data_IF_500865152161
#
_entry.id   IF_500865152161
#
_cell.length_a   1.000
_cell.length_b   1.000
_cell.length_c   1.000
_cell.angle_alpha   90.00
_cell.angle_beta   90.00
_cell.angle_gamma   90.00
#
_symmetry.space_group_name_H-M   'P 1'
#
loop_
_entity.id
_entity.type
_entity.pdbx_description
1 polymer ?
#
# COMPACT_ATOMS: atom_id res chain seq x y z
N UNK A 1 26.47 -44.03 -30.39
CA UNK A 1 27.27 -43.35 -29.03
C UNK A 1 27.51 -41.76 -29.94
N UNK A 2 26.40 -40.77 -29.89
CA UNK A 2 26.40 -39.95 -30.60
C UNK A 2 25.49 -38.81 -28.84
N UNK A 3 26.49 -37.82 -28.69
CA UNK A 3 25.82 -36.99 -26.97
C UNK A 3 24.66 -35.70 -27.65
N UNK A 4 23.69 -35.92 -26.84
CA UNK A 4 22.50 -34.61 -27.22
C UNK A 4 23.04 -33.22 -26.50
N UNK A 5 22.77 -32.15 -26.86
CA UNK A 5 23.27 -30.82 -26.26
C UNK A 5 22.12 -30.28 -25.28
N UNK A 6 22.85 -30.37 -24.15
CA UNK A 6 21.65 -29.65 -22.51
C UNK A 6 20.81 -28.41 -23.01
N UNK A 7 19.62 -28.80 -23.15
CA UNK A 7 19.03 -27.17 -23.20
C UNK A 7 19.55 -26.44 -21.85
N UNK A 8 20.08 -25.08 -22.13
CA UNK A 8 20.56 -24.15 -20.87
C UNK A 8 18.62 -24.04 -20.73
N UNK A 9 18.11 -23.44 -19.20
CA UNK A 9 17.57 -22.36 -18.76
C UNK A 9 18.29 -21.11 -18.24
N UNK A 10 17.29 -20.19 -19.09
CA UNK A 10 17.18 -18.49 -19.26
C UNK A 10 15.97 -18.22 -18.87
N UNK A 11 15.65 -17.32 -18.04
CA UNK A 11 16.67 -16.29 -17.59
C UNK A 11 15.59 -15.75 -16.32
N UNK A 12 15.95 -15.17 -15.14
CA UNK A 12 15.33 -15.04 -14.19
C UNK A 12 15.60 -13.30 -13.98
N UNK A 13 14.19 -12.37 -13.85
CA UNK A 13 14.46 -11.41 -13.90
C UNK A 13 14.59 -10.59 -12.68
N UNK A 14 15.61 -9.77 -12.67
CA UNK A 14 16.59 -9.49 -11.28
C UNK A 14 15.56 -8.26 -10.58
N UNK A 15 14.88 -8.36 -9.68
CA UNK A 15 14.20 -7.34 -8.90
C UNK A 15 15.50 -7.12 -8.18
N UNK A 16 16.10 -6.37 -8.16
CA UNK A 16 17.43 -5.65 -7.45
C UNK A 16 16.39 -4.78 -6.56
N UNK A 17 16.00 -4.80 -5.31
CA UNK A 17 15.71 -3.91 -4.61
C UNK A 17 17.09 -3.29 -3.51
N UNK A 18 17.07 -2.51 -3.30
CA UNK A 18 18.40 -2.10 -2.13
C UNK A 18 17.24 -1.09 -1.23
N UNK A 19 16.84 -1.87 -0.05
CA UNK A 19 16.60 -1.04 0.97
C UNK A 19 17.91 -0.32 1.68
N UNK A 20 18.27 1.09 1.71
CA UNK A 20 18.93 1.40 1.93
C UNK A 20 18.72 2.18 3.40
N UNK A 21 18.59 1.54 4.65
CA UNK A 21 18.29 2.36 5.99
C UNK A 21 19.25 3.66 6.23
N UNK A 22 18.88 4.35 7.32
CA UNK A 22 19.21 5.36 7.78
C UNK A 22 20.16 5.84 7.78
N UNK A 23 21.08 6.57 7.34
CA UNK A 23 22.40 7.79 7.87
C UNK A 23 21.46 8.87 8.96
N UNK A 24 21.86 9.04 9.85
CA UNK A 24 22.21 10.10 11.05
C UNK A 24 23.05 11.24 10.63
N UNK A 25 22.71 12.29 10.72
CA UNK A 25 23.56 13.46 10.79
C UNK A 25 23.51 14.30 12.06
N UNK A 26 24.29 13.92 13.12
CA UNK A 26 24.82 14.72 14.22
C UNK A 26 25.02 15.82 13.76
N UNK A 27 24.90 17.02 14.28
CA UNK A 27 25.23 18.52 14.44
C UNK A 27 25.25 18.75 16.27
N UNK A 28 26.64 19.01 16.42
CA UNK A 28 26.63 19.17 17.38
C UNK A 28 26.94 20.95 17.97
N UNK A 29 26.43 21.65 18.76
CA UNK A 29 26.45 22.74 19.15
C UNK A 29 26.05 22.68 20.81
N UNK A 30 26.83 23.29 21.22
CA UNK A 30 26.75 23.51 22.82
C UNK A 30 26.77 24.99 23.08
N UNK A 31 25.63 25.17 24.14
CA UNK A 31 25.44 26.33 24.35
C UNK A 31 24.62 25.79 25.88
N UNK A 32 25.41 26.29 27.07
CA UNK A 32 25.65 26.33 28.08
C UNK A 32 24.51 26.87 29.23
N UNK A 33 24.41 26.26 30.49
CA UNK A 33 23.42 26.32 31.35
C UNK A 33 23.33 27.68 31.81
N UNK A 34 22.09 28.36 32.69
CA UNK A 34 21.95 29.35 33.39
C UNK A 34 20.31 28.85 34.36
N UNK A 35 20.31 28.51 35.57
CA UNK A 35 20.04 28.72 36.81
C UNK A 35 18.38 29.97 37.08
N UNK A 36 17.70 28.90 37.73
CA UNK A 36 17.16 29.76 38.73
C UNK A 36 16.06 30.33 38.27
N UNK A 37 14.49 30.23 38.75
CA UNK A 37 14.01 30.75 40.35
C UNK A 37 12.53 30.09 40.44
N UNK A 38 12.15 29.65 41.60
CA UNK A 38 11.13 29.19 41.54
C UNK A 38 10.13 30.95 41.96
N UNK A 39 8.45 31.05 41.92
CA UNK A 39 7.92 31.97 42.64
C UNK A 39 6.38 31.16 42.50
N UNK A 40 5.64 30.94 43.76
CA UNK A 40 4.76 30.86 44.36
C UNK A 40 4.33 31.66 45.69
N UNK A 41 3.49 32.91 45.48
CA UNK A 41 2.60 32.62 46.42
C UNK A 41 1.31 33.43 46.41
N UNK A 42 0.28 33.45 47.24
CA UNK A 42 -0.65 32.71 48.20
C UNK A 42 -2.43 32.68 48.36
N UNK A 43 -2.85 31.71 48.39
CA UNK A 43 -4.31 31.71 48.81
C UNK A 43 -4.74 32.60 49.75
N UNK A 44 -5.23 33.71 49.26
CA UNK A 44 -6.44 34.13 50.67
C UNK A 44 -7.76 33.65 50.51
N UNK A 45 -8.38 33.72 51.53
CA UNK A 45 -10.15 33.10 51.88
C UNK A 45 -10.52 34.78 52.39
N UNK A 46 -11.44 34.61 51.48
CA UNK A 46 -13.03 35.57 52.62
C UNK A 46 -14.17 34.99 52.52
N UNK A 47 -14.65 35.06 54.25
CA UNK A 47 -16.21 34.78 54.31
C UNK A 47 -16.70 35.92 54.38
N UNK A 48 -18.14 36.00 53.47
CA UNK A 48 -18.93 36.49 53.78
C UNK A 48 -20.31 35.82 53.97
N UNK A 49 -21.16 36.41 55.01
CA UNK A 49 -22.32 36.14 55.32
C UNK A 49 -23.42 36.33 54.28
N UNK A 50 -24.72 35.71 54.72
CA UNK A 50 -25.79 35.96 54.21
C UNK A 50 -27.07 35.62 54.89
N UNK A 51 -28.11 36.55 55.48
CA UNK A 51 -28.70 36.67 56.39
C UNK A 51 -29.98 35.90 56.02
N UNK A 52 -30.89 34.88 56.94
CA UNK A 52 -31.98 34.58 56.78
C UNK A 52 -33.18 35.03 56.40
N UNK A 53 -33.62 34.70 55.80
CA UNK A 53 -35.36 34.92 55.53
C UNK A 53 -36.42 33.66 55.20
N UNK A 54 -37.03 33.45 55.68
CA UNK A 54 -38.10 32.47 55.30
C UNK A 54 -39.14 32.56 54.83
N UNK A 55 -40.00 31.78 54.08
CA UNK A 55 -40.99 31.86 52.79
C UNK A 55 -41.11 29.98 52.74
N UNK A 56 -42.64 29.72 52.86
CA UNK A 56 -43.11 28.21 53.46
C UNK A 56 -43.16 27.43 51.64
N UNK A 57 -42.71 26.33 52.32
CA UNK A 57 -42.54 24.84 51.57
C UNK A 57 -44.24 24.58 50.73
N UNK A 58 -43.85 24.50 49.44
CA UNK A 58 -44.95 23.82 48.66
C UNK A 58 -44.12 22.96 47.90
N UNK A 59 -45.09 21.68 48.29
CA UNK A 59 -44.10 20.37 47.32
C UNK A 59 -43.86 20.64 45.98
N UNK A 60 -42.60 20.32 45.41
CA UNK A 60 -42.69 20.27 43.61
C UNK A 60 -42.90 19.06 42.72
N UNK A 61 -44.00 19.37 41.64
CA UNK A 61 -44.33 18.38 41.27
C UNK A 61 -43.48 17.18 40.47
N UNK A 62 -43.89 16.12 40.79
CA UNK A 62 -42.98 14.84 40.27
C UNK A 62 -42.70 15.18 38.66
N UNK A 63 -41.80 15.35 38.22
CA UNK A 63 -41.03 15.41 36.83
C UNK A 63 -41.20 13.99 36.20
N UNK A 64 -41.43 13.74 35.63
CA UNK A 64 -41.44 12.35 34.26
C UNK A 64 -39.83 11.55 34.62
N UNK A 65 -40.05 10.44 34.83
CA UNK A 65 -38.75 9.95 35.78
C UNK A 65 -38.32 9.64 33.51
N UNK A 66 -37.30 9.64 33.07
CA UNK A 66 -36.61 9.54 31.68
C UNK A 66 -36.40 7.93 31.96
N UNK A 67 -36.34 6.97 31.20
CA UNK A 67 -35.89 5.81 31.36
C UNK A 67 -34.55 5.96 30.91
N UNK A 68 -33.77 5.09 31.52
CA UNK A 68 -31.99 5.09 31.73
C UNK A 68 -32.18 5.17 30.35
N UNK A 69 -30.73 5.36 29.86
CA UNK A 69 -29.87 5.40 28.56
C UNK A 69 -29.81 3.57 28.59
N UNK A 70 -30.41 3.02 27.05
CA UNK A 70 -30.05 2.43 26.88
C UNK A 70 -28.65 1.78 26.33
N UNK A 71 -27.85 1.10 26.82
CA UNK A 71 -26.73 0.76 26.12
C UNK A 71 -26.45 -0.05 24.99
N UNK A 72 -27.05 1.03 23.98
CA UNK A 72 -27.09 0.03 22.95
C UNK A 72 -25.54 -0.43 22.73
N UNK A 73 -24.64 -1.31 23.08
CA UNK A 73 -23.36 -1.83 22.23
C UNK A 73 -23.61 -1.36 21.16
N UNK A 74 -22.53 -0.96 20.85
CA UNK A 74 -22.96 -0.34 19.01
C UNK A 74 -22.71 -1.27 17.95
N UNK A 75 -23.53 -1.61 17.23
CA UNK A 75 -23.87 -3.03 16.14
C UNK A 75 -22.67 -3.16 15.31
N UNK A 76 -22.57 -4.92 15.10
CA UNK A 76 -21.06 -5.10 14.92
C UNK A 76 -21.19 -4.02 13.30
N UNK A 77 -19.84 -3.91 13.26
CA UNK A 77 -20.03 -3.13 11.98
C UNK A 77 -19.56 -4.40 10.65
N UNK A 78 -20.26 -5.13 10.11
CA UNK A 78 -19.86 -6.18 9.45
C UNK A 78 -19.62 -5.31 7.98
N UNK A 79 -19.29 -4.80 7.95
CA UNK A 79 -18.48 -4.07 6.73
C UNK A 79 -17.98 -5.16 5.57
N UNK A 80 -18.25 -5.57 4.34
CA UNK A 80 -17.87 -5.73 3.28
C UNK A 80 -16.70 -6.56 3.31
N UNK A 81 -16.05 -8.07 3.04
CA UNK A 81 -15.54 -8.68 3.26
C UNK A 81 -14.23 -8.16 2.74
N UNK A 82 -12.93 -8.00 2.73
CA UNK A 82 -11.63 -7.58 2.51
C UNK A 82 -10.90 -8.61 1.78
N UNK A 83 -10.74 -8.12 0.19
CA UNK A 83 -9.93 -8.69 -0.26
C UNK A 83 -8.63 -9.31 0.10
N UNK A 84 -8.33 -10.38 0.40
CA UNK A 84 -6.68 -10.44 0.81
C UNK A 84 -5.80 -10.95 -0.40
N UNK A 85 -5.01 -10.53 -1.06
CA UNK A 85 -4.32 -11.04 -1.66
C UNK A 85 -2.55 -11.05 -1.43
N UNK A 86 -1.92 -12.08 -2.21
CA UNK A 86 -0.22 -11.79 -2.22
C UNK A 86 0.03 -11.39 -3.97
N UNK A 87 0.99 -10.29 -3.29
CA UNK A 87 1.72 -9.73 -4.85
C UNK A 87 3.19 -10.43 -4.89
N UNK A 88 2.81 -12.08 -5.86
CA UNK A 88 3.84 -12.88 -6.06
C UNK A 88 4.48 -13.17 -7.71
N UNK A 89 5.16 -12.95 -8.62
CA UNK A 89 5.68 -12.83 -10.18
C UNK A 89 6.23 -14.49 -9.65
N UNK A 90 6.50 -15.17 -9.44
CA UNK A 90 6.63 -16.77 -9.32
C UNK A 90 5.54 -17.24 -9.80
N UNK A 91 4.46 -16.93 -9.23
CA UNK A 91 3.07 -17.45 -9.88
C UNK A 91 2.58 -17.57 -11.42
N UNK A 92 3.58 -16.44 -12.13
CA UNK A 92 3.26 -16.46 -13.46
C UNK A 92 3.86 -17.86 -14.59
N UNK A 93 4.98 -18.41 -13.68
CA UNK A 93 5.47 -19.34 -13.87
C UNK A 93 4.41 -20.96 -13.24
N UNK A 94 4.74 -22.23 -13.77
CA UNK A 94 4.07 -23.25 -13.50
C UNK A 94 4.91 -24.04 -12.47
N UNK A 95 3.92 -24.15 -11.09
CA UNK A 95 5.08 -24.50 -10.38
C UNK A 95 3.68 -24.65 -8.91
N UNK A 96 3.90 -25.04 -7.54
CA UNK A 96 3.57 -24.89 -6.56
C UNK A 96 2.68 -23.87 -5.37
N UNK A 97 3.59 -22.50 -6.50
CA UNK A 97 2.80 -21.12 -5.45
C UNK A 97 1.34 -20.82 -5.83
N UNK A 98 0.79 -21.49 -6.55
CA UNK A 98 -0.88 -21.15 -6.77
C UNK A 98 -1.63 -22.24 -5.89
N UNK A 99 -0.97 -23.00 -5.53
CA UNK A 99 -1.39 -24.13 -4.54
C UNK A 99 -1.07 -23.34 -2.86
N UNK A 100 -0.01 -23.09 -2.99
CA UNK A 100 0.47 -22.54 -1.88
C UNK A 100 -0.67 -21.09 -1.28
N UNK A 101 -0.53 -20.47 -1.98
CA UNK A 101 -1.35 -19.39 -1.99
C UNK A 101 -2.65 -19.79 -1.72
N UNK A 102 -3.58 -20.25 -2.69
CA UNK A 102 -4.94 -20.83 -2.01
C UNK A 102 -4.53 -21.43 -0.44
N UNK A 103 -4.24 -22.48 -0.27
CA UNK A 103 -3.15 -23.07 1.02
C UNK A 103 -3.42 -22.44 1.88
N UNK A 104 -2.65 -21.11 1.56
CA UNK A 104 -2.47 -19.89 2.90
C UNK A 104 -3.71 -19.24 3.13
N UNK A 105 -4.85 -19.43 2.26
CA UNK A 105 -5.91 -18.59 2.29
C UNK A 105 -5.99 -17.66 1.61
N UNK A 106 -5.08 -16.83 1.23
CA UNK A 106 -5.34 -16.42 0.12
C UNK A 106 -6.30 -16.00 -0.71
N UNK A 107 -7.31 -14.76 -1.32
CA UNK A 107 -8.45 -14.97 -2.37
C UNK A 107 -8.06 -14.23 -3.28
N UNK A 108 -6.51 -13.97 -3.41
CA UNK A 108 -6.22 -12.87 -4.47
C UNK A 108 -4.68 -13.16 -4.66
N UNK A 109 -4.12 -12.68 -6.44
CA UNK A 109 -2.53 -13.24 -6.58
C UNK A 109 -2.72 -11.43 -7.39
N UNK A 110 -2.01 -10.46 -7.29
CA UNK A 110 -0.90 -9.68 -7.82
C UNK A 110 0.13 -9.94 -8.61
N UNK A 111 0.18 -9.68 -10.07
CA UNK A 111 1.38 -9.93 -10.81
C UNK A 111 1.82 -8.62 -11.43
N UNK A 112 2.77 -8.85 -12.07
CA UNK A 112 3.70 -7.71 -12.76
C UNK A 112 3.47 -7.66 -14.20
N UNK A 113 3.37 -6.77 -15.28
CA UNK A 113 3.36 -6.67 -16.43
C UNK A 113 4.45 -5.29 -16.72
N UNK A 114 5.33 -5.53 -16.88
CA UNK A 114 6.32 -4.80 -17.40
C UNK A 114 6.13 -3.78 -18.97
N UNK A 115 5.71 -2.58 -19.08
CA UNK A 115 5.57 -1.96 -20.47
C UNK A 115 7.40 -1.51 -20.63
N UNK A 116 7.48 -1.73 -22.09
CA UNK A 116 9.38 -1.59 -22.33
C UNK A 116 8.81 -0.07 -23.46
N UNK A 117 9.39 0.77 -23.38
CA UNK A 117 9.36 2.18 -24.69
C UNK A 117 9.21 1.92 -26.12
N UNK A 118 7.64 2.53 -26.77
CA UNK A 118 7.89 1.60 -28.65
C UNK A 118 7.12 0.76 -28.11
N UNK A 119 6.46 -0.23 -27.54
CA UNK A 119 5.66 -1.07 -27.44
C UNK A 119 4.09 -0.61 -27.10
N UNK A 120 3.17 -1.00 -28.44
CA UNK A 120 1.74 -0.66 -28.10
C UNK A 120 1.43 -2.11 -27.72
N UNK A 121 1.83 -2.92 -27.76
CA UNK A 121 1.28 -4.61 -27.39
C UNK A 121 2.38 -5.47 -26.76
N UNK A 122 1.70 -6.17 -25.50
CA UNK A 122 2.59 -6.76 -24.99
C UNK A 122 2.97 -7.99 -26.04
N UNK A 123 4.27 -8.81 -25.59
CA UNK A 123 4.61 -9.74 -26.70
C UNK A 123 3.81 -11.08 -27.00
N UNK A 124 4.40 -12.05 -27.71
CA UNK A 124 3.12 -13.02 -27.89
C UNK A 124 3.88 -13.95 -26.45
N UNK A 125 5.06 -13.82 -25.61
CA UNK A 125 5.25 -14.60 -24.71
C UNK A 125 4.35 -14.43 -23.68
N UNK A 126 4.48 -12.63 -23.39
CA UNK A 126 3.88 -12.22 -22.54
C UNK A 126 2.18 -12.35 -22.12
N UNK A 127 1.59 -12.06 -23.13
CA UNK A 127 0.02 -12.98 -23.15
C UNK A 127 -0.02 -14.09 -23.06
N UNK A 128 1.05 -15.13 -23.81
CA UNK A 128 0.90 -16.51 -23.40
C UNK A 128 0.81 -16.77 -21.54
N UNK A 129 1.80 -15.94 -20.94
CA UNK A 129 1.91 -16.16 -19.48
C UNK A 129 0.84 -15.48 -18.91
N UNK A 130 0.35 -14.51 -18.91
CA UNK A 130 -0.99 -13.54 -18.70
C UNK A 130 -2.00 -14.73 -18.57
N UNK A 131 -2.47 -15.10 -19.76
CA UNK A 131 -3.51 -16.74 -19.92
C UNK A 131 -3.01 -17.39 -19.25
N UNK A 132 -2.03 -17.88 -19.49
CA UNK A 132 -1.72 -19.10 -18.47
C UNK A 132 -2.00 -19.16 -17.38
N UNK A 133 -1.52 -18.18 -16.44
CA UNK A 133 -1.69 -17.91 -15.28
C UNK A 133 -2.68 -17.34 -14.64
N UNK A 134 -3.90 -16.47 -15.77
CA UNK A 134 -5.16 -16.07 -15.29
C UNK A 134 -5.67 -17.28 -15.29
N UNK A 135 -5.82 -18.44 -16.18
CA UNK A 135 -6.88 -19.51 -16.24
C UNK A 135 -6.62 -20.31 -14.71
N UNK A 136 -5.07 -20.05 -14.41
CA UNK A 136 -4.91 -21.02 -13.11
C UNK A 136 -5.18 -20.60 -11.88
N UNK A 137 -5.51 -19.66 -11.99
CA UNK A 137 -5.58 -18.34 -10.65
C UNK A 137 -7.61 -18.96 -10.71
N UNK A 138 -8.06 -18.50 -11.96
CA UNK A 138 -9.64 -18.64 -12.11
C UNK A 138 -9.85 -20.47 -11.33
N UNK A 139 -9.28 -21.25 -12.10
CA UNK A 139 -9.29 -22.55 -11.75
C UNK A 139 -9.31 -22.97 -9.97
N UNK A 140 -8.76 -22.16 -9.15
CA UNK A 140 -8.98 -21.59 -7.63
C UNK A 140 -9.40 -20.80 -7.04
N UNK A 141 -10.48 -20.03 -8.17
CA UNK A 141 -11.33 -18.34 -7.49
C UNK A 141 -10.20 -17.60 -7.10
N UNK A 142 -9.51 -17.52 -7.74
CA UNK A 142 -8.45 -16.24 -6.96
C UNK A 142 -8.64 -15.08 -8.11
N UNK A 143 -8.66 -14.15 -7.30
CA UNK A 143 -8.78 -12.63 -8.32
C UNK A 143 -7.43 -12.45 -8.29
N UNK A 144 -7.20 -11.40 -9.55
CA UNK A 144 -6.24 -10.93 -10.09
C UNK A 144 -6.35 -9.59 -10.30
N UNK A 145 -5.21 -8.89 -9.99
CA UNK A 145 -4.52 -7.90 -9.79
C UNK A 145 -3.32 -7.89 -11.26
N UNK A 146 -3.34 -7.40 -11.70
CA UNK A 146 -2.30 -6.96 -12.52
C UNK A 146 -2.15 -5.52 -12.57
N UNK A 147 -0.90 -5.35 -12.36
CA UNK A 147 0.27 -4.43 -11.80
C UNK A 147 0.82 -4.03 -13.26
N UNK A 148 0.48 -2.78 -13.83
CA UNK A 148 1.50 -2.57 -15.51
C UNK A 148 1.94 -1.19 -14.85
N UNK A 149 3.07 -1.58 -15.43
CA UNK A 149 4.37 -0.20 -14.99
C UNK A 149 5.43 -0.50 -15.55
N UNK A 150 6.23 0.40 -15.91
CA UNK A 150 7.49 0.40 -16.31
C UNK A 150 8.80 0.14 -15.87
N UNK A 151 9.76 -0.57 -16.36
CA UNK A 151 11.08 -0.59 -15.47
C UNK A 151 11.66 0.45 -14.36
N UNK A 152 11.55 1.22 -14.68
CA UNK A 152 12.28 2.43 -13.47
C UNK A 152 12.23 3.64 -14.33
N UNK A 153 12.93 4.68 -13.64
CA UNK A 153 13.02 6.07 -14.21
C UNK A 153 13.10 6.06 -15.50
N UNK A 154 14.29 5.40 -16.40
CA UNK A 154 14.93 5.41 -17.39
C UNK A 154 13.70 5.14 -18.25
N UNK A 155 12.76 4.69 -18.16
CA UNK A 155 11.65 4.05 -19.29
C UNK A 155 10.43 4.92 -18.60
N UNK A 156 10.51 6.23 -17.90
CA UNK A 156 9.24 6.93 -18.11
C UNK A 156 8.55 7.28 -19.26
N UNK A 157 7.10 7.32 -19.35
CA UNK A 157 6.59 7.74 -20.14
C UNK A 157 6.21 8.94 -20.55
N UNK A 158 7.00 9.79 -20.42
CA UNK A 158 6.79 11.24 -20.63
C UNK A 158 5.84 12.11 -21.52
N UNK A 159 6.18 11.19 -22.93
CA UNK A 159 6.15 11.91 -24.08
C UNK A 159 4.54 11.18 -24.33
N UNK A 160 3.85 12.06 -24.95
CA UNK A 160 2.49 11.77 -25.91
C UNK A 160 2.25 10.48 -26.84
N UNK A 161 3.35 10.47 -27.28
CA UNK A 161 3.64 9.34 -27.58
C UNK A 161 3.81 7.58 -27.33
N UNK A 162 4.55 7.82 -26.25
CA UNK A 162 4.93 7.03 -25.10
C UNK A 162 3.76 6.39 -23.87
N UNK A 163 2.82 7.49 -23.66
CA UNK A 163 2.06 7.44 -23.16
C UNK A 163 0.86 6.66 -23.67
N UNK A 164 0.57 6.77 -25.42
CA UNK A 164 -0.13 6.54 -26.26
C UNK A 164 -0.05 4.60 -26.58
N UNK A 165 1.27 4.49 -26.62
CA UNK A 165 1.76 3.44 -26.56
C UNK A 165 1.47 1.95 -25.14
N UNK A 166 1.50 3.13 -24.11
CA UNK A 166 1.24 2.58 -22.88
C UNK A 166 -0.03 1.94 -22.46
N UNK A 167 -0.97 3.22 -23.01
CA UNK A 167 -2.24 3.14 -22.55
C UNK A 167 -3.04 1.95 -23.93
N UNK A 168 -2.51 1.82 -24.65
CA UNK A 168 -2.42 0.53 -26.13
C UNK A 168 -1.78 -1.18 -25.90
N UNK A 169 -0.64 -1.20 -25.16
CA UNK A 169 -0.34 -2.22 -24.32
C UNK A 169 -1.21 -2.59 -23.46
N UNK A 170 -1.49 -1.52 -22.19
CA UNK A 170 -3.04 -1.92 -21.31
C UNK A 170 -4.14 -2.23 -21.70
N UNK A 171 -4.29 -1.78 -22.55
CA UNK A 171 -6.21 -2.04 -23.75
C UNK A 171 -5.65 -3.32 -24.04
N UNK A 172 -4.69 -3.72 -24.58
CA UNK A 172 -4.51 -4.90 -24.86
C UNK A 172 -4.71 -6.52 -24.31
N UNK A 173 -3.78 -6.33 -23.67
CA UNK A 173 -4.13 -7.64 -21.97
C UNK A 173 -5.67 -6.98 -21.78
N UNK A 174 -6.24 -6.42 -21.60
CA UNK A 174 -7.61 -6.39 -21.18
C UNK A 174 -8.63 -6.92 -22.30
N UNK A 175 -8.16 -6.98 -23.42
CA UNK A 175 -8.96 -7.84 -24.98
C UNK A 175 -8.99 -8.81 -25.06
N UNK A 176 -7.32 -9.65 -24.54
CA UNK A 176 -6.34 -10.78 -25.19
C UNK A 176 -6.68 -11.45 -23.66
N UNK A 177 -6.78 -10.79 -22.52
CA UNK A 177 -6.92 -11.72 -21.43
C UNK A 177 -8.32 -11.55 -20.07
N UNK A 178 -9.30 -11.32 -20.80
CA UNK A 178 -10.57 -10.86 -20.41
C UNK A 178 -11.04 -11.29 -18.50
N UNK A 179 -10.28 -12.48 -18.36
CA UNK A 179 -10.46 -12.86 -16.89
C UNK A 179 -9.34 -11.89 -16.02
N UNK A 180 -8.76 -10.97 -16.59
CA UNK A 180 -8.07 -9.74 -15.35
C UNK A 180 -8.65 -8.59 -15.44
N UNK A 181 -9.65 -8.33 -14.47
CA UNK A 181 -10.60 -6.97 -13.95
C UNK A 181 -10.22 -5.89 -13.17
N UNK A 182 -8.88 -6.08 -12.50
CA UNK A 182 -8.37 -5.12 -11.82
C UNK A 182 -6.91 -4.67 -12.30
N UNK A 183 -6.53 -3.39 -12.94
CA UNK A 183 -5.61 -3.48 -13.04
C UNK A 183 -4.67 -2.21 -12.53
N UNK A 184 -3.77 -2.37 -11.87
CA UNK A 184 -2.59 -1.05 -11.03
C UNK A 184 -2.16 -0.49 -12.12
N UNK A 185 -2.39 0.75 -12.30
CA UNK A 185 -1.39 1.48 -13.08
C UNK A 185 -0.21 2.51 -12.81
N UNK A 186 0.81 1.98 -13.39
CA UNK A 186 2.69 2.68 -12.60
C UNK A 186 2.55 1.71 -11.04
N UNK A 187 3.60 2.39 -10.96
CA UNK A 187 4.18 1.87 -9.59
C UNK A 187 5.05 3.11 -8.78
N UNK A 188 4.99 3.70 -7.44
CA UNK A 188 5.53 4.74 -6.85
C UNK A 188 5.44 5.82 -7.18
N UNK A 189 4.87 6.39 -8.68
CA UNK A 189 5.03 7.70 -9.08
C UNK A 189 5.56 9.09 -8.34
N UNK A 190 5.86 8.67 -6.61
CA UNK A 190 5.75 9.78 -6.07
C UNK A 190 7.83 9.72 -5.54
N UNK A 191 8.09 7.91 -6.15
CA UNK A 191 9.64 7.78 -5.71
C UNK A 191 10.82 7.95 -6.88
N UNK A 192 11.84 8.54 -7.03
CA UNK A 192 12.33 8.49 -8.08
C UNK A 192 12.85 7.42 -8.83
N UNK A 193 12.92 6.35 -8.05
CA UNK A 193 13.33 5.15 -8.47
C UNK A 193 12.17 4.60 -9.88
N UNK A 194 11.28 5.22 -9.54
CA UNK A 194 10.24 4.64 -10.60
C UNK A 194 9.76 5.60 -11.26
N UNK A 195 9.74 7.24 -10.94
CA UNK A 195 9.38 7.82 -12.01
C UNK A 195 10.30 9.22 -12.18
N UNK A 196 10.99 9.42 -13.18
CA UNK A 196 11.78 10.77 -13.46
C UNK A 196 11.23 11.39 -14.81
N UNK A 197 11.30 13.23 -14.85
CA UNK A 197 11.76 14.10 -13.15
C UNK A 197 10.74 13.97 -12.17
N UNK A 198 10.83 13.96 -11.30
CA UNK A 198 10.18 14.23 -9.65
C UNK A 198 9.86 15.48 -9.90
N UNK A 199 10.85 16.67 -9.53
CA UNK A 199 10.68 18.10 -9.74
C UNK A 199 11.01 18.79 -11.24
N UNK A 200 10.68 20.01 -11.54
CA UNK A 200 11.07 20.82 -12.45
C UNK A 200 11.94 21.84 -11.95
N UNK A 201 12.73 22.46 -12.51
CA UNK A 201 13.69 23.68 -12.41
C UNK A 201 13.40 24.58 -11.30
N UNK A 202 12.12 24.87 -10.60
CA UNK A 202 11.20 25.63 -9.78
C UNK A 202 10.87 25.41 -8.54
N UNK A 203 11.00 23.76 -8.73
CA UNK A 203 10.71 23.05 -7.20
C UNK A 203 9.49 22.40 -7.39
N UNK A 204 8.61 23.18 -8.40
CA UNK A 204 7.21 22.50 -9.05
C UNK A 204 6.58 20.82 -9.44
N UNK A 205 6.25 20.33 -8.62
CA UNK A 205 6.13 18.55 -9.21
C UNK A 205 6.12 18.29 -10.30
N UNK A 206 6.46 17.47 -11.35
CA UNK A 206 6.71 17.78 -12.23
C UNK A 206 6.05 15.70 -12.60
N UNK A 207 6.29 14.80 -11.45
CA UNK A 207 5.84 13.59 -11.33
C UNK A 207 4.51 13.77 -11.32
N UNK A 208 3.78 14.22 -10.31
CA UNK A 208 2.13 14.29 -10.50
C UNK A 208 1.33 14.66 -11.53
N UNK A 209 1.63 15.82 -12.30
CA UNK A 209 0.84 16.12 -13.38
C UNK A 209 1.34 15.30 -14.41
N UNK A 210 2.65 14.54 -14.50
CA UNK A 210 2.81 13.63 -16.08
C UNK A 210 2.33 12.53 -15.66
N UNK A 211 2.19 11.70 -13.93
CA UNK A 211 1.28 10.74 -13.74
C UNK A 211 -0.12 10.77 -14.12
N UNK A 212 -0.73 11.64 -13.78
CA UNK A 212 -2.24 12.03 -14.00
C UNK A 212 -2.42 11.95 -16.09
N UNK A 213 -1.41 12.23 -16.85
CA UNK A 213 -1.56 12.59 -18.14
C UNK A 213 -1.44 10.71 -18.74
N UNK A 214 -0.95 10.51 -18.03
CA UNK A 214 -0.50 8.70 -18.41
C UNK A 214 -2.19 8.20 -18.30
N UNK A 215 -2.51 8.42 -16.62
CA UNK A 215 -3.38 7.54 -15.88
C UNK A 215 -4.93 7.55 -16.75
N UNK A 216 -4.93 8.86 -17.25
CA UNK A 216 -6.30 9.54 -17.83
C UNK A 216 -6.16 8.31 -19.61
N UNK A 217 -4.80 8.25 -20.34
CA UNK A 217 -4.84 7.86 -21.13
C UNK A 217 -5.22 6.51 -20.97
N UNK A 218 -4.84 5.49 -19.90
CA UNK A 218 -5.17 4.24 -19.82
C UNK A 218 -6.31 4.27 -19.07
N UNK A 219 -6.69 5.01 -18.40
CA UNK A 219 -8.34 5.44 -18.26
C UNK A 219 -9.61 4.49 -19.04
N UNK A 220 -8.88 5.69 -19.96
CA UNK A 220 -9.59 5.71 -21.40
C UNK A 220 -9.87 4.52 -22.06
N UNK A 221 -8.36 4.06 -22.48
CA UNK A 221 -8.49 2.78 -23.56
C UNK A 221 -8.82 1.82 -22.69
N UNK A 222 -8.62 1.36 -21.84
CA UNK A 222 -9.05 0.07 -20.91
C UNK A 222 -10.27 0.34 -20.82
N UNK A 223 -11.43 1.32 -20.34
CA UNK A 223 -12.75 1.30 -20.54
C UNK A 223 -13.05 0.95 -21.82
N UNK A 224 -12.58 1.65 -22.90
CA UNK A 224 -12.64 1.37 -24.24
C UNK A 224 -12.93 0.14 -24.19
N UNK A 225 -11.73 -0.78 -23.89
CA UNK A 225 -11.28 -2.16 -24.05
C UNK A 225 -12.05 -3.09 -23.35
N UNK A 226 -12.48 -2.77 -22.33
CA UNK A 226 -13.20 -3.54 -20.99
C UNK A 226 -13.97 -2.71 -20.52
N UNK A 227 -15.29 -2.33 -20.74
CA UNK A 227 -15.69 -1.19 -19.89
C UNK A 227 -15.87 -1.93 -17.91
N UNK A 228 -16.12 -2.99 -17.72
CA UNK A 228 -16.13 -3.48 -16.53
C UNK A 228 -14.78 -3.36 -15.95
N UNK A 229 -14.00 -3.18 -15.77
CA UNK A 229 -12.35 -3.38 -15.73
C UNK A 229 -12.42 -2.59 -14.59
N UNK A 230 -11.97 -2.58 -13.42
CA UNK A 230 -11.00 -1.65 -12.07
C UNK A 230 -10.08 -1.03 -12.38
N UNK A 231 -9.57 0.04 -12.56
CA UNK A 231 -8.46 0.91 -12.71
C UNK A 231 -7.51 1.61 -11.68
N UNK A 232 -6.77 0.68 -10.61
CA UNK A 232 -6.50 1.15 -9.82
C UNK A 232 -5.00 2.13 -10.07
N UNK A 233 -5.01 3.54 -9.45
CA UNK A 233 -4.04 4.39 -9.61
C UNK A 233 -3.72 4.78 -8.65
N UNK A 234 -2.42 5.49 -8.55
CA UNK A 234 -1.56 5.81 -7.13
C UNK A 234 -0.32 4.92 -6.77
N UNK A 235 -0.16 3.76 -5.97
CA UNK A 235 0.28 2.92 -6.25
C UNK A 235 1.29 3.11 -4.97
N UNK A 236 1.16 4.31 -4.61
CA UNK A 236 2.01 5.48 -4.06
C UNK A 236 3.02 4.95 -3.02
N UNK A 237 3.99 4.65 -2.85
CA UNK A 237 5.30 4.92 -1.36
C UNK A 237 4.95 5.44 -0.29
N UNK A 238 4.77 5.42 1.16
CA UNK A 238 4.08 5.67 1.85
C UNK A 238 5.00 6.80 2.57
N UNK A 239 6.18 7.63 1.77
CA UNK A 239 6.87 8.45 2.55
C UNK A 239 8.11 9.15 1.40
N UNK A 240 8.03 10.38 1.68
CA UNK A 240 9.24 10.98 0.57
C UNK A 240 9.70 12.18 1.12
N UNK A 241 10.56 13.22 0.63
CA UNK A 241 11.58 14.05 1.39
C UNK A 241 11.08 15.40 1.12
N UNK A 242 10.04 15.81 -0.17
CA UNK A 242 9.88 16.76 -0.26
C UNK A 242 10.84 17.87 -0.95
N UNK A 243 12.21 17.22 -1.12
CA UNK A 243 13.08 17.93 -1.33
C UNK A 243 13.26 18.34 -2.64
N UNK A 244 12.70 19.06 -4.13
CA UNK A 244 13.77 19.21 -5.26
C UNK A 244 15.04 19.38 -5.05
N UNK A 245 15.94 19.73 -4.26
CA UNK A 245 17.04 20.03 -4.59
C UNK A 245 18.07 18.92 -3.75
N UNK A 246 17.64 17.93 -3.30
CA UNK A 246 17.85 16.81 -2.81
C UNK A 246 18.90 15.63 -3.68
N UNK A 247 19.73 15.03 -3.07
CA UNK A 247 20.43 13.80 -4.03
C UNK A 247 19.53 12.77 -4.76
N UNK A 248 18.11 12.39 -3.27
CA UNK A 248 16.87 11.56 -4.42
C UNK A 248 15.99 12.55 -4.18
N UNK A 249 15.36 13.15 -4.89
CA UNK A 249 13.80 13.59 -4.95
C UNK A 249 13.03 12.59 -4.57
N UNK A 250 12.22 12.84 -4.25
CA UNK A 250 10.89 12.30 -3.84
C UNK A 250 9.55 13.04 -3.44
N UNK A 251 8.12 13.03 -3.71
CA UNK A 251 7.27 13.31 -2.98
C UNK A 251 6.77 12.56 -1.47
N UNK A 252 6.56 13.37 -0.26
CA UNK A 252 5.61 12.62 0.19
C UNK A 252 4.13 12.16 -0.18
N UNK A 253 3.39 11.13 -0.06
CA UNK A 253 2.23 10.71 -0.05
C UNK A 253 1.19 12.36 -0.08
N UNK A 254 0.55 12.65 1.09
CA UNK A 254 0.15 13.77 1.23
C UNK A 254 0.64 15.06 -0.05
N UNK A 255 1.87 15.04 -0.13
CA UNK A 255 2.29 16.27 -1.60
C UNK A 255 1.74 15.77 -2.94
N UNK A 256 2.24 14.53 -3.09
CA UNK A 256 2.01 13.62 -4.27
C UNK A 256 0.34 13.87 -4.68
N UNK A 257 -0.27 13.43 -4.00
CA UNK A 257 -1.99 13.44 -3.97
C UNK A 257 -2.65 14.92 -4.15
N UNK A 258 -1.75 16.14 -3.72
CA UNK A 258 -2.88 17.38 -3.36
C UNK A 258 -2.23 18.18 -4.90
N UNK A 259 -0.61 17.57 -5.37
CA UNK A 259 -0.17 18.10 -6.22
C UNK A 259 -1.56 17.04 -7.92
N UNK A 260 -1.64 16.31 -7.70
CA UNK A 260 -2.51 15.53 -8.30
C UNK A 260 -3.95 15.71 -8.74
N UNK A 261 -4.06 15.99 -7.38
CA UNK A 261 -5.64 16.94 -7.75
C UNK A 261 -5.35 18.13 -8.65
N UNK A 262 -4.46 19.01 -7.83
CA UNK A 262 -4.62 20.22 -8.69
C UNK A 262 -4.15 20.04 -10.03
N UNK A 263 -3.60 19.29 -10.43
CA UNK A 263 -3.05 18.53 -12.01
C UNK A 263 -4.74 18.31 -12.63
N UNK A 264 -5.21 17.44 -11.94
CA UNK A 264 -6.73 17.30 -12.07
C UNK A 264 -7.82 18.60 -12.58
N UNK A 265 -7.77 19.06 -11.53
CA UNK A 265 -8.78 20.27 -11.49
C UNK A 265 -8.18 21.07 -12.83
N UNK A 266 -6.74 21.38 -13.13
CA UNK A 266 -6.13 22.16 -14.20
C UNK A 266 -6.74 21.32 -15.34
N UNK A 267 -7.19 20.31 -15.92
CA UNK A 267 -6.65 19.45 -16.84
C UNK A 267 -7.99 20.05 -17.67
N UNK A 268 -9.18 19.96 -16.88
CA UNK A 268 -10.64 20.52 -16.88
C UNK A 268 -11.29 19.18 -17.41
N UNK A 269 -10.61 17.76 -17.01
CA UNK A 269 -11.01 16.55 -17.13
C UNK A 269 -12.47 16.75 -16.02
N UNK A 270 -13.58 16.15 -17.03
CA UNK A 270 -14.71 15.84 -16.18
C UNK A 270 -14.92 14.35 -16.30
N UNK A 271 -14.34 13.44 -16.99
CA UNK A 271 -14.20 11.85 -16.59
C UNK A 271 -13.42 11.62 -15.37
N UNK A 272 -13.36 10.26 -14.78
CA UNK A 272 -12.85 9.57 -14.01
C UNK A 272 -11.29 9.33 -15.00
N UNK A 273 -10.25 9.15 -14.04
CA UNK A 273 -8.88 8.81 -14.44
C UNK A 273 -8.47 7.77 -13.25
N UNK A 274 -8.88 7.37 -12.56
CA UNK A 274 -9.16 5.84 -11.81
C UNK A 274 -10.42 5.60 -11.21
N UNK A 275 -10.54 4.17 -10.67
CA UNK A 275 -11.78 3.39 -10.17
C UNK A 275 -12.08 3.44 -8.50
N UNK A 276 -10.29 3.16 -8.40
CA UNK A 276 -10.01 3.17 -6.53
C UNK A 276 -8.78 3.65 -6.76
N UNK A 277 -8.17 3.81 -5.31
CA UNK A 277 -6.52 4.15 -5.23
C UNK A 277 -5.82 3.44 -4.72
N UNK A 278 -4.34 2.87 -5.41
CA UNK A 278 -3.64 1.96 -4.57
C UNK A 278 -2.90 2.52 -3.83
N UNK A 279 -2.40 2.04 -3.00
CA UNK A 279 -1.15 2.86 -1.94
C UNK A 279 -0.36 1.59 -1.29
N UNK A 280 0.57 1.51 -0.73
CA UNK A 280 1.89 0.99 -0.19
C UNK A 280 2.09 1.54 1.22
N UNK A 281 1.30 0.77 2.29
CA UNK A 281 1.66 1.21 3.45
C UNK A 281 2.17 0.70 4.30
N UNK A 282 3.72 0.65 3.64
CA UNK A 282 4.69 -0.17 4.64
C UNK A 282 5.72 0.78 5.67
N UNK A 283 5.55 0.10 7.03
CA UNK A 283 5.51 0.92 8.12
C UNK A 283 7.84 1.12 8.04
N UNK A 284 8.26 1.81 8.30
CA UNK A 284 9.92 2.17 8.62
C UNK A 284 10.51 1.36 8.16
N UNK A 285 10.60 0.20 8.89
CA UNK A 285 11.12 -1.30 9.11
C UNK A 285 10.22 -2.15 9.64
N UNK A 286 10.47 -3.11 9.46
CA UNK A 286 9.89 -5.19 9.44
C UNK A 286 9.92 -5.12 11.21
N UNK A 287 10.98 -4.19 11.50
CA UNK A 287 10.48 -3.98 13.40
C UNK A 287 9.59 -3.30 13.64
N UNK A 288 8.83 -2.26 12.89
CA UNK A 288 8.24 -1.49 13.48
C UNK A 288 6.56 -1.56 13.19
N UNK A 289 5.73 -2.04 14.13
CA UNK A 289 4.66 -2.38 14.10
C UNK A 289 3.89 -1.58 12.80
N UNK A 290 2.68 -2.17 12.05
CA UNK A 290 1.97 -1.54 10.88
C UNK A 290 1.05 -1.31 11.23
N UNK A 291 0.61 -1.07 12.93
CA UNK A 291 -0.66 0.11 12.97
C UNK A 291 -0.19 0.84 13.50
N UNK A 292 1.17 1.44 13.86
CA UNK A 292 2.20 2.48 14.51
C UNK A 292 1.52 4.12 13.56
N UNK A 293 0.33 5.17 14.67
CA UNK A 293 -0.38 6.03 13.69
C UNK A 293 0.88 7.00 13.77
N UNK A 294 0.70 7.82 12.37
CA UNK A 294 1.62 9.05 12.52
C UNK A 294 0.68 10.31 12.81
N UNK A 295 0.56 10.65 13.99
CA UNK A 295 -0.09 11.57 14.81
C UNK A 295 -0.20 12.88 14.15
N UNK A 296 1.26 13.41 14.00
CA UNK A 296 1.86 14.87 13.56
C UNK A 296 1.08 15.37 12.43
N UNK A 297 0.30 16.02 12.11
CA UNK A 297 -0.36 16.34 11.09
C UNK A 297 0.77 16.90 9.82
N UNK A 298 2.03 17.30 10.26
CA UNK A 298 3.35 18.04 9.52
C UNK A 298 3.84 16.67 8.90
N UNK A 299 3.50 15.20 9.48
CA UNK A 299 3.94 13.92 9.25
C UNK A 299 4.19 13.78 7.40
N UNK A 300 5.60 13.42 7.08
CA UNK A 300 5.68 13.13 5.81
C UNK A 300 5.14 11.34 5.32
N UNK A 301 5.04 10.93 6.45
CA UNK A 301 4.25 9.44 6.37
C UNK A 301 3.26 9.32 6.35
N UNK A 302 2.31 8.43 5.51
CA UNK A 302 1.38 8.16 5.84
C UNK A 302 1.40 6.33 5.72
N UNK A 303 1.00 5.90 6.94
CA UNK A 303 1.06 4.81 7.50
C UNK A 303 -0.24 3.64 7.50
N UNK A 304 -0.45 2.64 7.17
CA UNK A 304 -1.56 1.56 7.65
C UNK A 304 -2.65 2.28 8.49
N UNK A 305 -2.14 2.52 9.57
CA UNK A 305 -3.11 3.28 10.77
C UNK A 305 -3.59 5.00 10.34
N UNK A 306 -2.77 5.43 9.37
CA UNK A 306 -3.06 6.69 9.21
C UNK A 306 -4.73 7.23 7.66
N UNK A 307 -5.25 5.77 7.67
CA UNK A 307 -6.27 5.95 6.68
C UNK A 307 -7.16 6.71 6.20
N UNK A 308 -8.00 7.43 7.51
CA UNK A 308 -8.58 8.96 7.76
C UNK A 308 -7.78 10.05 7.14
N UNK A 309 -6.72 10.27 7.12
CA UNK A 309 -5.72 10.84 6.61
C UNK A 309 -5.64 10.95 5.07
N UNK A 310 -5.72 9.85 4.69
CA UNK A 310 -5.76 9.55 3.42
C UNK A 310 -6.80 9.48 2.57
N UNK A 311 -8.30 8.99 3.28
CA UNK A 311 -8.96 9.62 2.79
C UNK A 311 -9.60 10.66 2.52
N UNK A 312 -9.20 11.79 3.60
CA UNK A 312 -9.20 13.20 3.63
C UNK A 312 -8.70 13.68 2.30
N UNK A 313 -7.16 13.62 2.12
CA UNK A 313 -6.35 13.78 1.05
C UNK A 313 -6.79 13.40 -0.69
N UNK A 314 -7.33 12.12 -0.43
CA UNK A 314 -8.19 11.53 -1.69
C UNK A 314 -9.27 12.23 -1.70
N UNK A 315 -10.23 12.55 -0.83
CA UNK A 315 -11.61 13.30 -1.29
C UNK A 315 -11.24 14.59 -1.59
N UNK A 316 -10.49 15.57 -0.92
CA UNK A 316 -9.89 16.58 -1.58
C UNK A 316 -9.53 17.10 -3.38
N UNK A 317 -8.76 15.33 -3.37
CA UNK A 317 -8.01 15.73 -4.83
C UNK A 317 -8.65 15.11 -5.76
N UNK A 318 -9.66 14.25 -5.66
CA UNK A 318 -11.06 14.12 -6.47
C UNK A 318 -12.12 14.49 -6.61
N UNK A 319 -12.66 15.24 -5.45
CA UNK A 319 -14.23 15.17 -5.09
C UNK A 319 -15.17 14.60 -5.00
N UNK A 320 -14.43 13.11 -4.83
CA UNK A 320 -15.58 11.74 -4.29
C UNK A 320 -14.62 10.58 -3.23
N UNK A 321 -15.23 10.12 -2.17
CA UNK A 321 -14.92 8.95 -1.99
C UNK A 321 -14.45 7.81 -2.83
N UNK A 322 -12.40 7.02 -2.69
CA UNK A 322 -12.51 6.37 -3.34
C UNK A 322 -12.22 5.08 -2.84
N UNK A 323 -12.63 3.78 -2.94
CA UNK A 323 -12.05 2.64 -2.71
C UNK A 323 -10.64 2.59 -2.39
N UNK A 324 -10.31 2.03 -1.12
CA UNK A 324 -8.32 1.85 -1.16
C UNK A 324 -8.37 0.41 -1.32
N UNK A 325 -7.20 0.38 -1.95
CA UNK A 325 -6.13 -1.10 -1.76
C UNK A 325 -4.89 -0.86 -1.44
N UNK A 326 -4.66 -1.39 -0.64
CA UNK A 326 -3.41 -1.69 0.17
C UNK A 326 -2.33 -2.60 -0.89
N UNK A 327 -2.23 -1.94 -1.68
CA UNK A 327 -1.28 -3.31 -2.76
C UNK A 327 -0.01 -3.76 -2.65
N UNK A 328 0.44 -3.00 -1.42
CA UNK A 328 1.94 -3.95 -1.21
C UNK A 328 1.62 -3.84 0.54
N UNK A 329 1.96 -4.61 1.37
CA UNK A 329 2.55 -4.98 2.74
C UNK A 329 3.23 -6.01 2.94
N UNK A 330 4.53 -5.74 3.47
CA UNK A 330 5.60 -6.85 3.82
C UNK A 330 6.36 -7.13 5.13
N UNK A 331 6.45 -7.92 5.77
CA UNK A 331 7.29 -7.76 6.92
C UNK A 331 8.26 -8.46 6.91
N UNK A 332 9.52 -8.36 6.69
CA UNK A 332 10.36 -9.65 6.48
C UNK A 332 11.23 -10.33 7.65
N UNK A 333 11.40 -11.21 7.93
CA UNK A 333 11.81 -12.84 8.83
C UNK A 333 13.34 -12.85 8.95
N UNK A 334 13.87 -12.92 9.77
CA UNK A 334 15.41 -13.61 10.36
C UNK A 334 15.16 -14.85 9.71
N UNK A 335 15.79 -15.14 8.50
CA UNK A 335 16.18 -16.81 7.86
C UNK A 335 17.02 -17.32 8.71
N UNK A 336 16.45 -18.88 9.29
CA UNK A 336 16.94 -19.81 10.29
C UNK A 336 18.60 -20.08 9.43
N UNK A 337 19.44 -20.27 10.13
CA UNK A 337 20.52 -20.51 10.12
C UNK A 337 21.06 -21.71 8.88
N UNK A 338 20.10 -22.42 8.95
CA UNK A 338 19.83 -23.96 8.19
C UNK A 338 19.30 -23.82 6.81
N UNK A 339 18.51 -22.72 6.81
CA UNK A 339 18.01 -22.11 5.34
C UNK A 339 19.03 -21.22 4.73
N UNK A 340 19.90 -20.56 5.27
CA UNK A 340 20.95 -19.36 4.76
C UNK A 340 21.81 -19.77 3.57
N UNK A 341 22.32 -21.02 3.46
CA UNK A 341 22.16 -21.47 2.23
C UNK A 341 21.36 -21.25 0.51
N UNK A 342 20.12 -21.25 1.33
CA UNK A 342 19.23 -21.09 -0.09
C UNK A 342 19.32 -19.34 -0.56
N UNK A 343 19.91 -18.44 0.23
CA UNK A 343 19.45 -16.71 0.08
C UNK A 343 20.94 -16.23 0.06
N UNK A 344 20.98 -15.60 -1.18
CA UNK A 344 22.39 -14.56 -1.61
C UNK A 344 22.50 -13.31 -1.57
N UNK A 345 23.27 -12.58 -0.68
CA UNK A 345 23.64 -11.42 -0.56
C UNK A 345 23.65 -11.02 1.01
N UNK A 346 23.46 -9.58 1.41
CA UNK A 346 23.61 -9.60 2.58
C UNK A 346 21.88 -8.35 2.79
N UNK A 347 21.20 -9.06 3.95
CA UNK A 347 20.14 -8.06 4.41
C UNK A 347 20.15 -6.53 5.01
N UNK A 348 19.56 -5.66 3.80
CA UNK A 348 19.73 -4.48 3.94
C UNK A 348 18.66 -4.27 5.27
N UNK A 349 17.92 -5.05 5.72
CA UNK A 349 16.41 -4.31 6.56
C UNK A 349 16.96 -4.94 8.01
N UNK A 350 15.71 -4.42 9.09
CA UNK A 350 15.88 -4.90 10.27
C UNK A 350 14.58 -5.93 10.74
N UNK A 351 14.92 -7.50 9.84
CA UNK A 351 14.00 -8.26 9.96
C UNK A 351 13.57 -8.74 11.23
N UNK A 352 12.74 -9.48 11.61
CA UNK A 352 11.75 -9.87 12.84
C UNK A 352 11.71 -11.20 13.17
N UNK A 353 11.43 -11.99 14.18
CA UNK A 353 11.37 -13.36 13.94
C UNK A 353 9.54 -13.40 13.24
N UNK A 354 9.54 -14.94 13.21
CA UNK A 354 8.31 -15.28 12.78
C UNK A 354 6.50 -14.90 13.29
N UNK A 355 7.57 -15.19 14.55
CA UNK A 355 6.36 -15.31 15.69
C UNK A 355 5.83 -13.46 15.52
N UNK A 356 7.00 -12.99 15.48
CA UNK A 356 6.38 -11.11 15.45
C UNK A 356 6.28 -10.71 14.05
N UNK A 357 6.27 -11.44 12.76
CA UNK A 357 5.62 -11.58 11.38
C UNK A 357 4.36 -11.83 11.69
N UNK A 358 3.80 -12.98 12.22
CA UNK A 358 2.34 -12.92 12.06
C UNK A 358 1.79 -12.57 12.86
N UNK A 359 1.81 -11.48 14.30
CA UNK A 359 1.30 -10.55 14.75
C UNK A 359 1.14 -9.84 14.11
N UNK A 360 2.19 -9.22 13.09
CA UNK A 360 2.17 -7.87 12.52
C UNK A 360 0.99 -8.13 11.49
N UNK A 361 1.25 -9.19 10.34
CA UNK A 361 0.08 -9.23 9.71
C UNK A 361 -1.14 -10.10 10.00
N UNK A 362 -1.09 -10.30 11.37
CA UNK A 362 -2.71 -10.22 11.84
C UNK A 362 -3.34 -8.43 12.22
N UNK A 363 -2.39 -8.30 13.10
CA UNK A 363 -2.61 -6.34 13.51
C UNK A 363 -3.01 -5.95 12.19
N UNK A 364 -2.36 -6.10 10.76
CA UNK A 364 -2.59 -5.24 9.73
C UNK A 364 -3.50 -5.66 8.83
N UNK A 365 -4.00 -6.79 9.03
CA UNK A 365 -5.43 -7.40 8.11
C UNK A 365 -6.67 -7.02 9.04
N UNK A 366 -6.69 -7.31 10.37
CA UNK A 366 -8.03 -6.85 11.27
C UNK A 366 -7.87 -5.18 11.18
N UNK A 367 -6.74 -4.29 11.33
CA UNK A 367 -6.88 -3.10 10.98
C UNK A 367 -7.73 -3.00 9.69
N UNK A 368 -7.12 -3.12 8.64
CA UNK A 368 -7.95 -2.88 7.17
C UNK A 368 -9.08 -3.47 7.34
N UNK A 369 -9.33 -4.90 7.63
CA UNK A 369 -10.75 -5.04 7.26
C UNK A 369 -11.53 -4.36 8.13
N UNK A 370 -11.30 -3.46 9.05
CA UNK A 370 -12.31 -2.64 9.67
C UNK A 370 -11.96 -0.94 9.34
N UNK A 371 -11.46 -0.77 8.24
CA UNK A 371 -10.95 1.11 7.71
C UNK A 371 -12.55 0.87 7.02
N UNK A 372 -12.42 2.20 6.96
CA UNK A 372 -13.73 2.67 5.54
C UNK A 372 -13.31 2.99 4.37
N UNK A 373 -14.04 2.49 3.25
CA UNK A 373 -13.52 2.02 2.15
C UNK A 373 -12.26 0.95 1.44
N UNK A 374 -11.63 0.53 2.58
CA UNK A 374 -10.60 -0.22 2.00
C UNK A 374 -11.40 -1.35 1.59
N UNK A 375 -11.09 -1.78 0.38
CA UNK A 375 -11.64 -3.37 0.10
C UNK A 375 -10.38 -4.20 -0.24
N UNK A 376 -9.33 -4.06 0.09
CA UNK A 376 -8.22 -4.53 -0.14
C UNK A 376 -6.98 -4.95 0.60
N UNK A 377 -6.29 -5.98 0.52
CA UNK A 377 -4.67 -5.62 1.14
C UNK A 377 -3.83 -7.06 0.65
N UNK A 378 -2.62 -6.28 -0.72
CA UNK A 378 -2.02 -7.17 -1.10
C UNK A 378 -0.47 -7.29 -0.21
N UNK A 379 -0.57 -8.73 0.60
CA UNK A 379 1.10 -8.72 0.93
C UNK A 379 2.26 -9.22 0.14
N UNK A 380 3.18 -8.22 0.53
CA UNK A 380 4.22 -8.71 -0.53
C UNK A 380 5.41 -9.22 0.16
N UNK A 381 5.78 -10.85 0.22
CA UNK A 381 5.14 -11.04 -1.10
C UNK A 381 4.55 -12.84 -0.73
N UNK A 382 4.29 -14.02 -1.10
CA UNK A 382 4.02 -15.29 -0.66
C UNK A 382 5.04 -16.01 -0.44
N UNK A 383 5.86 -15.77 -1.18
CA UNK A 383 7.28 -16.65 -0.92
C UNK A 383 8.45 -15.55 -0.77
N UNK A 384 9.91 -15.85 0.01
CA UNK A 384 10.51 -15.20 0.00
C UNK A 384 11.56 -15.25 -1.62
N UNK A 385 11.90 -14.07 -1.41
CA UNK A 385 12.87 -13.86 -2.46
C UNK A 385 14.22 -14.25 -2.26
N UNK A 386 14.76 -15.00 -3.10
CA UNK A 386 16.40 -15.74 -3.04
C UNK A 386 17.64 -14.93 -2.76
N UNK A 387 17.48 -13.48 -3.64
CA UNK A 387 18.35 -12.40 -2.98
C UNK A 387 18.33 -11.51 -1.38
N UNK A 388 18.95 -11.61 -0.81
CA UNK A 388 18.72 -10.84 0.61
C UNK A 388 18.54 -9.23 -0.09
N UNK A 389 18.74 -8.75 -1.30
CA UNK A 389 18.20 -7.58 -1.27
C UNK A 389 17.18 -7.19 -1.75
N UNK A 390 16.42 -8.19 -2.10
CA UNK A 390 14.71 -8.42 -2.18
C UNK A 390 13.96 -8.21 -0.96
N UNK A 391 13.14 -8.88 -0.79
CA UNK A 391 12.29 -8.94 0.15
C UNK A 391 12.03 -10.69 0.85
N UNK A 392 12.53 -10.87 2.27
CA UNK A 392 12.46 -11.60 3.01
C UNK A 392 11.08 -11.80 3.90
N UNK A 393 9.45 -11.57 2.54
CA UNK A 393 8.11 -11.19 3.61
C UNK A 393 7.43 -12.68 3.53
N UNK A 394 7.65 -13.11 2.83
CA UNK A 394 6.99 -14.81 2.71
C UNK A 394 6.61 -15.02 3.72
N UNK A 395 5.43 -16.06 3.57
CA UNK A 395 4.80 -16.68 4.75
C UNK A 395 5.24 -18.12 3.99
N UNK A 396 6.13 -18.50 3.35
CA UNK A 396 6.62 -19.92 2.66
C UNK A 396 8.85 -19.10 2.36
N UNK A 397 9.48 -20.20 2.24
CA UNK A 397 10.63 -19.60 2.23
C UNK A 397 10.71 -20.02 0.40
N UNK A 398 12.13 -19.93 0.10
CA UNK A 398 12.16 -20.04 -1.13
C UNK A 398 12.61 -21.07 -1.93
N UNK A 399 12.44 -22.22 -1.05
CA UNK A 399 12.27 -23.63 -1.02
C UNK A 399 10.55 -23.87 -1.23
N UNK A 400 9.69 -23.14 -0.86
CA UNK A 400 8.52 -23.50 -0.61
C UNK A 400 7.88 -23.98 0.37
N UNK A 401 9.19 -24.31 1.39
CA UNK A 401 8.95 -24.79 2.88
C UNK A 401 7.99 -23.55 3.96
N UNK A 402 6.85 -23.94 4.25
CA UNK A 402 6.14 -23.11 5.33
C UNK A 402 6.97 -22.82 6.21
N UNK A 403 6.88 -21.06 6.42
CA UNK A 403 7.51 -20.43 7.97
C UNK A 403 6.18 -21.02 9.01
N UNK A 404 7.23 -20.62 10.33
CA UNK A 404 6.18 -21.25 11.61
C UNK A 404 5.12 -19.72 11.58
N UNK A 405 5.18 -18.39 10.68
CA UNK A 405 4.03 -17.81 10.98
C UNK A 405 2.58 -18.39 9.61
N UNK A 406 2.86 -19.39 8.88
CA UNK A 406 1.74 -19.46 8.15
C UNK A 406 0.74 -19.65 8.80
N UNK A 407 0.52 -20.38 9.79
CA UNK A 407 -0.72 -20.82 10.06
C UNK A 407 -1.37 -19.85 10.98
N UNK A 408 -0.67 -18.86 11.33
CA UNK A 408 -1.46 -17.37 11.99
C UNK A 408 -2.14 -16.34 11.19
N UNK A 409 -1.08 -16.56 9.80
CA UNK A 409 -1.17 -15.70 8.99
C UNK A 409 -2.86 -15.98 8.47
N UNK A 410 -2.53 -17.28 8.09
CA UNK A 410 -3.83 -17.98 7.10
C UNK A 410 -5.32 -17.58 8.15
N UNK A 411 -5.15 -18.17 9.40
CA UNK A 411 -6.33 -17.44 10.30
C UNK A 411 -6.54 -16.21 10.49
N UNK A 412 -5.56 -15.05 10.30
CA UNK A 412 -5.71 -13.58 10.32
C UNK A 412 -6.05 -13.43 8.41
N UNK A 413 -5.98 -14.02 7.71
CA UNK A 413 -6.42 -14.10 6.22
C UNK A 413 -7.65 -14.44 6.47
N UNK A 414 -8.16 -15.48 7.05
CA UNK A 414 -9.40 -16.03 6.91
C UNK A 414 -10.73 -14.76 7.71
N UNK A 415 -10.07 -14.60 8.92
CA UNK A 415 -10.72 -13.72 9.63
C UNK A 415 -11.25 -12.16 8.79
N UNK A 416 -10.31 -11.45 8.16
CA UNK A 416 -10.15 -10.07 7.35
C UNK A 416 -11.74 -10.97 6.10
N UNK A 417 -11.17 -11.61 5.63
CA UNK A 417 -12.19 -12.09 4.66
C UNK A 417 -13.41 -12.90 4.69
N UNK A 418 -13.78 -12.63 6.38
CA UNK A 418 -14.85 -12.39 6.62
C UNK A 418 -15.59 -11.64 7.17
N UNK A 419 -14.85 -10.55 7.11
CA UNK A 419 -15.53 -9.04 7.53
C UNK A 419 -14.60 -8.35 8.72
N UNK A 420 -15.01 -7.51 9.08
CA UNK A 420 -14.75 -6.94 10.31
C UNK A 420 -14.89 -7.07 11.59
N UNK A 421 -14.16 -7.57 12.57
CA UNK A 421 -14.65 -8.36 13.65
C UNK A 421 -14.06 -6.89 14.80
N UNK A 422 -14.96 -6.61 15.60
CA UNK A 422 -14.80 -5.76 16.26
C UNK A 422 -14.19 -6.01 18.04
#
# INVERSE_FOLDING_TARGET
MIRGPRMGVALLALVLTLATGCGGDDDDSALRPTTHADTVPPVATTTEQRGSTTVPTTAPPRLPTSPPPTTTEPEPRTGPPLVVGAVDDAARHRGPVLGQLADAGFGALAITSYWDPGRSRPTRQELGVLRDVARRATERDLRIFLSVFHRGASTTPLTPDARTQFAAYAATILREVPAIRDVIVGNEPNVNRFWQPQFGPGGESAAAPSYLALLAQVYDAAKGAQPEVFIWGGALGPRGSDRPAGARPTHSPGRFIRELGAALRASGRTSPVLDGFAYHPYPETSSTPPDLPHRNPRSRTIGLADEERLQELLLEAFGTELPILYSELGVETVIPAEKAGLYEGIEPTDPVDEATQADFYRRALALAACQDDVVGMLLFHSHDEPFLTGFQSGVYYVDGAPKSSLPAVRDAILAARAGCVP
#
